data_IF_657260937242
#
_entry.id   IF_657260937242
#
_cell.length_a   1.000
_cell.length_b   1.000
_cell.length_c   1.000
_cell.angle_alpha   90.00
_cell.angle_beta   90.00
_cell.angle_gamma   90.00
#
_symmetry.space_group_name_H-M   'P 1'
#
loop_
_entity.id
_entity.type
_entity.pdbx_description
1 polymer ?
#
# COMPACT_ATOMS: atom_id res chain seq x y z
N UNK A 1 0.30 -1.25 -15.76
CA UNK A 1 -0.93 -2.59 -15.46
C UNK A 1 -0.53 -2.82 -13.91
N UNK A 2 0.12 -2.41 -13.38
CA UNK A 2 0.13 -2.71 -11.70
C UNK A 2 -0.82 -2.15 -11.38
N UNK A 3 -1.05 -1.00 -11.41
CA UNK A 3 -1.44 0.18 -10.21
C UNK A 3 -3.14 -0.09 -10.55
N UNK A 4 -3.68 -0.93 -11.72
CA UNK A 4 -4.99 -1.10 -11.85
C UNK A 4 -5.72 -1.30 -10.62
N UNK A 5 -5.00 -3.01 -9.85
CA UNK A 5 -5.24 -3.99 -8.90
C UNK A 5 -5.10 -3.09 -7.73
N UNK A 6 -4.80 -1.86 -7.28
CA UNK A 6 -4.62 -1.27 -5.92
C UNK A 6 -5.81 0.23 -6.13
N UNK A 7 -6.02 0.57 -7.07
CA UNK A 7 -6.85 1.25 -7.41
C UNK A 7 -8.29 0.81 -7.35
N UNK A 8 -8.41 -1.02 -8.10
CA UNK A 8 -9.89 -1.16 -7.69
C UNK A 8 -9.75 -1.94 -6.41
N UNK A 9 -8.89 -1.96 -5.28
CA UNK A 9 -8.62 -2.61 -4.15
C UNK A 9 -9.37 -1.03 -3.01
N UNK A 10 -8.99 -0.33 -3.34
CA UNK A 10 -9.10 1.15 -2.81
C UNK A 10 -10.51 1.64 -2.74
N UNK A 11 -10.71 1.39 -4.00
CA UNK A 11 -12.59 1.84 -4.62
C UNK A 11 -13.26 1.07 -3.91
N UNK A 12 -13.29 -0.33 -3.80
CA UNK A 12 -13.91 -1.59 -2.58
C UNK A 12 -14.17 -0.93 -1.60
N UNK A 13 -13.15 -0.34 -1.14
CA UNK A 13 -12.96 -0.20 0.65
C UNK A 13 -13.09 1.27 1.10
N UNK A 14 -13.75 2.49 0.20
CA UNK A 14 -14.01 3.60 0.42
C UNK A 14 -12.67 4.23 0.89
N UNK A 15 -11.42 3.72 0.08
CA UNK A 15 -10.29 4.96 0.55
C UNK A 15 -10.53 5.84 -0.58
N UNK A 16 -9.96 7.08 -0.33
CA UNK A 16 -10.18 7.66 -1.59
C UNK A 16 -8.47 7.81 -2.02
N UNK A 17 -8.76 7.31 -3.57
CA UNK A 17 -7.54 6.49 -4.36
C UNK A 17 -7.28 7.61 -5.10
N UNK A 18 -6.36 8.32 -5.09
CA UNK A 18 -5.58 8.85 -6.27
C UNK A 18 -4.61 8.46 -6.99
N UNK A 19 -4.67 8.21 -8.29
CA UNK A 19 -3.65 8.03 -9.46
C UNK A 19 -2.28 8.49 -9.37
N UNK A 20 -2.28 9.87 -9.11
CA UNK A 20 -1.11 10.78 -9.10
C UNK A 20 -0.30 10.87 -7.64
N UNK A 21 -0.95 9.86 -6.38
CA UNK A 21 -0.75 9.62 -5.25
C UNK A 21 -0.22 8.20 -5.10
N UNK A 22 -0.23 7.51 -5.56
CA UNK A 22 0.29 5.64 -6.13
C UNK A 22 1.87 6.15 -6.90
N UNK A 23 2.43 6.85 -5.97
CA UNK A 23 3.96 6.91 -6.64
C UNK A 23 4.86 5.27 -6.80
N UNK A 24 3.80 4.38 -7.38
CA UNK A 24 4.97 2.81 -7.45
C UNK A 24 6.16 3.08 -8.45
N UNK A 25 7.39 3.29 -7.31
CA UNK A 25 8.56 3.43 -7.93
C UNK A 25 9.05 1.97 -7.06
N UNK A 26 9.61 0.57 -8.41
CA UNK A 26 10.06 -0.40 -8.50
C UNK A 26 11.40 -0.01 -7.90
N UNK A 27 11.83 -0.35 -6.29
CA UNK A 27 12.98 -0.15 -6.24
C UNK A 27 13.75 -1.28 -5.58
N UNK A 28 15.20 -1.52 -6.25
CA UNK A 28 15.96 -2.87 -5.94
C UNK A 28 16.53 -2.39 -4.54
N UNK A 29 16.11 -3.09 -3.45
CA UNK A 29 17.04 -3.26 -1.90
C UNK A 29 17.45 -4.41 -1.64
N UNK A 30 19.14 -4.31 -2.32
CA UNK A 30 19.80 -5.48 -2.21
C UNK A 30 19.61 -6.54 -3.22
N UNK A 31 19.33 -7.74 -2.62
CA UNK A 31 19.00 -8.90 -3.61
C UNK A 31 17.11 -9.04 -3.30
N UNK A 32 16.22 -8.09 -3.05
CA UNK A 32 14.78 -7.77 -2.57
C UNK A 32 13.94 -6.40 -3.98
N UNK A 33 13.31 -6.82 -4.11
CA UNK A 33 12.09 -6.09 -4.79
C UNK A 33 11.27 -4.96 -3.73
N UNK A 34 11.25 -3.75 -3.62
CA UNK A 34 10.66 -3.14 -3.15
C UNK A 34 9.53 -2.22 -4.46
N UNK A 35 8.33 -1.75 -3.39
CA UNK A 35 7.08 -1.36 -4.10
C UNK A 35 6.82 0.04 -3.10
N UNK A 36 6.92 1.13 -3.60
CA UNK A 36 6.15 2.22 -2.89
C UNK A 36 4.80 2.48 -3.00
N UNK A 37 3.98 3.28 -2.15
CA UNK A 37 2.95 3.57 -2.53
C UNK A 37 2.30 4.72 -1.39
N UNK A 38 1.91 6.13 -1.88
CA UNK A 38 1.30 7.05 -1.39
C UNK A 38 0.02 7.18 -1.39
N UNK A 39 -1.23 7.26 -0.20
CA UNK A 39 -2.68 7.26 -0.01
C UNK A 39 -2.94 8.70 0.73
N UNK A 40 -3.76 9.37 0.23
CA UNK A 40 -4.12 10.18 1.08
C UNK A 40 -5.86 10.54 1.21
N UNK A 41 -5.50 10.95 2.46
CA UNK A 41 -7.58 11.05 2.56
C UNK A 41 -7.86 9.63 3.12
N UNK A 42 -6.85 8.58 3.79
CA UNK A 42 -7.65 7.45 3.99
C UNK A 42 -6.86 7.81 5.80
N UNK A 43 -8.20 7.28 6.31
CA UNK A 43 -7.67 6.90 7.67
C UNK A 43 -7.05 5.88 8.08
N UNK A 44 -6.29 5.73 9.02
CA UNK A 44 -5.20 5.19 9.23
C UNK A 44 -5.38 3.93 9.84
N UNK A 45 -6.90 3.51 10.31
CA UNK A 45 -7.10 1.93 10.77
C UNK A 45 -7.84 1.38 9.44
N UNK A 46 -8.56 2.24 8.40
CA UNK A 46 -8.49 1.88 7.28
C UNK A 46 -7.16 1.35 6.21
N UNK A 47 -6.07 2.08 6.48
CA UNK A 47 -4.93 1.60 5.58
C UNK A 47 -4.47 0.71 6.20
N UNK A 48 -4.76 0.28 7.73
CA UNK A 48 -3.94 -0.75 7.98
C UNK A 48 -4.49 -1.57 7.61
N UNK A 49 -5.95 -1.92 7.92
CA UNK A 49 -6.28 -3.21 7.71
C UNK A 49 -6.45 -3.45 5.91
N UNK A 50 -6.52 -2.44 5.17
CA UNK A 50 -6.34 -2.45 3.61
C UNK A 50 -5.08 -3.46 3.37
N UNK A 51 -3.64 -2.60 4.33
CA UNK A 51 -2.32 -3.36 3.81
C UNK A 51 -2.61 -4.63 4.95
N UNK A 52 -3.09 -5.33 5.73
CA UNK A 52 -3.06 -6.22 6.22
C UNK A 52 -4.12 -7.83 6.08
N UNK A 53 -5.37 -6.76 4.95
CA UNK A 53 -5.94 -7.69 4.11
C UNK A 53 -4.82 -7.95 2.82
N UNK A 54 -4.37 -6.99 2.52
CA UNK A 54 -3.64 -7.48 1.05
C UNK A 54 -3.05 -8.14 1.05
N UNK A 55 -1.56 -8.23 2.01
CA UNK A 55 -0.66 -9.04 2.56
C UNK A 55 -0.87 -10.78 2.68
N UNK A 56 -2.42 -10.84 3.89
CA UNK A 56 -3.10 -12.06 3.50
C UNK A 56 -3.72 -13.10 2.25
N UNK A 57 -3.76 -12.22 1.05
CA UNK A 57 -3.42 -12.46 -0.02
C UNK A 57 -2.87 -13.17 -1.05
N UNK A 58 -1.37 -13.10 -0.19
CA UNK A 58 -0.34 -13.70 -0.95
C UNK A 58 1.00 -13.69 -0.40
N UNK A 59 1.80 -14.48 -0.51
CA UNK A 59 2.99 -14.95 0.27
C UNK A 59 4.24 -14.26 -0.55
N UNK A 60 3.97 -13.32 -1.19
CA UNK A 60 4.91 -12.89 -1.96
C UNK A 60 5.40 -11.59 -1.36
N UNK A 61 4.41 -11.07 -0.63
CA UNK A 61 4.50 -9.35 0.10
C UNK A 61 5.21 -9.72 1.66
N UNK A 62 6.43 -9.84 1.61
CA UNK A 62 7.04 -9.57 2.33
C UNK A 62 6.82 -8.62 3.85
N UNK A 63 7.55 -7.64 4.68
CA UNK A 63 7.29 -6.89 5.02
C UNK A 63 7.09 -5.87 4.80
N UNK A 64 6.02 -4.91 5.22
CA UNK A 64 5.35 -3.66 4.89
C UNK A 64 5.80 -2.77 5.82
N UNK A 65 6.15 -1.37 5.11
CA UNK A 65 6.22 -0.16 6.06
C UNK A 65 5.49 0.57 5.68
N UNK A 66 4.78 1.04 6.24
CA UNK A 66 3.51 2.25 6.30
C UNK A 66 3.66 3.09 7.21
N UNK A 67 3.82 4.59 6.53
CA UNK A 67 3.80 5.44 7.89
C UNK A 67 2.39 6.53 7.39
N UNK A 68 1.47 6.45 8.64
CA UNK A 68 -0.18 7.28 9.23
C UNK A 68 0.30 8.38 10.32
N UNK A 69 -0.21 9.70 9.76
CA UNK A 69 -0.04 10.55 10.52
C UNK A 69 1.33 10.66 11.49
N UNK A 70 2.45 10.14 10.67
CA UNK A 70 4.36 10.40 11.21
C UNK A 70 4.53 9.16 12.24
N UNK A 71 3.49 8.43 11.84
CA UNK A 71 3.76 6.85 12.83
C UNK A 71 3.94 5.83 11.79
N UNK A 72 5.11 5.43 12.10
CA UNK A 72 5.63 4.03 11.37
C UNK A 72 4.78 3.10 11.48
N UNK A 73 4.61 2.22 11.01
CA UNK A 73 3.63 0.57 11.42
C UNK A 73 4.71 -0.13 10.23
N UNK A 74 4.42 -1.15 10.85
CA UNK A 74 5.28 -2.66 10.31
C UNK A 74 4.21 -3.46 10.63
N UNK A 75 4.23 -4.18 8.97
CA UNK A 75 2.96 -5.18 8.76
C UNK A 75 3.29 -6.26 8.23
#
# INVERSE_FOLDING_TARGET
METYKVEQHAHRHGVHYDHNLVYGKTERIGHKFAMGYKIYGADCDELENFISKGKKQTDLIGTVFAMCNGKLMVL
#
